data_IF_167550121072
#
_entry.id   IF_167550121072
#
_cell.length_a   1.000
_cell.length_b   1.000
_cell.length_c   1.000
_cell.angle_alpha   90.00
_cell.angle_beta   90.00
_cell.angle_gamma   90.00
#
_symmetry.space_group_name_H-M   'P 1'
#
loop_
_entity.id
_entity.type
_entity.pdbx_description
1 polymer ?
#
# COMPACT_ATOMS: atom_id res chain seq x y z
N UNK A 1 -40.52 -10.23 23.11
CA UNK A 1 -39.10 -9.00 22.70
C UNK A 1 -38.11 -9.30 21.80
N UNK A 2 -38.41 -9.53 20.17
CA UNK A 2 -37.15 -9.60 19.30
C UNK A 2 -35.80 -8.69 19.29
N UNK A 3 -35.02 -8.52 19.53
CA UNK A 3 -33.68 -7.68 19.09
C UNK A 3 -34.30 -7.53 17.71
N UNK A 4 -34.13 -5.84 17.22
CA UNK A 4 -33.96 -5.81 16.15
C UNK A 4 -32.82 -6.06 15.13
N UNK A 5 -33.14 -7.08 13.85
CA UNK A 5 -32.30 -6.99 13.14
C UNK A 5 -31.38 -5.77 12.87
N UNK A 6 -30.21 -6.18 12.83
CA UNK A 6 -28.76 -5.29 12.19
C UNK A 6 -29.18 -5.03 10.87
N UNK A 7 -29.15 -3.69 10.58
CA UNK A 7 -29.27 -3.59 8.82
C UNK A 7 -27.53 -3.23 9.01
N UNK A 8 -27.06 -4.37 7.98
CA UNK A 8 -25.75 -4.36 7.94
C UNK A 8 -26.05 -3.97 6.18
N UNK A 9 -25.91 -2.65 5.58
CA UNK A 9 -25.88 -1.90 4.36
C UNK A 9 -25.64 -0.70 4.63
N UNK A 10 -25.59 0.17 5.28
CA UNK A 10 -25.42 1.64 5.02
C UNK A 10 -23.90 1.97 4.92
N UNK A 11 -23.13 1.25 4.71
CA UNK A 11 -21.56 2.11 4.35
C UNK A 11 -20.32 1.11 5.19
N UNK A 12 -19.98 -0.20 4.10
CA UNK A 12 -18.93 -0.57 4.11
C UNK A 12 -18.73 0.02 1.86
N UNK A 13 -17.50 -0.01 1.98
CA UNK A 13 -17.09 0.05 0.65
C UNK A 13 -16.02 -1.26 0.16
N UNK A 14 -16.10 -1.48 -0.83
CA UNK A 14 -15.52 -2.95 -1.53
C UNK A 14 -14.15 -1.96 -1.87
N UNK A 15 -12.97 -2.51 -1.59
CA UNK A 15 -11.73 -1.93 -1.68
C UNK A 15 -10.67 -3.11 -2.57
N UNK A 16 -10.37 -2.98 -3.81
CA UNK A 16 -9.79 -3.88 -4.47
C UNK A 16 -8.67 -3.43 -4.56
N UNK A 17 -7.45 -4.44 -3.77
CA UNK A 17 -5.86 -3.75 -4.51
C UNK A 17 -5.18 -4.44 -5.55
N UNK A 18 -4.18 -3.64 -6.18
CA UNK A 18 -3.76 -4.42 -7.64
C UNK A 18 -1.87 -3.82 -7.69
N UNK A 19 -1.12 -4.07 -7.32
CA UNK A 19 0.10 -4.05 -7.67
C UNK A 19 0.32 -4.05 -9.46
N UNK A 20 0.81 -2.71 -9.92
CA UNK A 20 0.02 -2.73 -10.91
C UNK A 20 1.92 -2.46 -11.99
N UNK A 21 2.56 -2.00 -11.25
CA UNK A 21 3.96 -2.04 -11.77
C UNK A 21 4.81 -1.89 -10.62
N UNK A 22 5.86 -2.99 -10.78
CA UNK A 22 7.36 -3.05 -9.79
C UNK A 22 8.43 -2.60 -10.44
N UNK A 23 9.40 -1.88 -9.76
CA UNK A 23 10.61 -1.75 -10.67
C UNK A 23 11.97 -2.33 -9.32
N UNK A 24 12.38 -3.15 -9.63
CA UNK A 24 13.77 -3.67 -8.67
C UNK A 24 14.81 -2.76 -8.96
N UNK A 25 15.12 -2.12 -7.83
CA UNK A 25 16.31 -1.14 -8.01
C UNK A 25 17.30 -1.67 -7.42
N UNK A 26 18.22 -1.57 -8.12
CA UNK A 26 20.11 -1.66 -8.16
C UNK A 26 20.66 -1.06 -7.05
N UNK A 27 21.53 -1.39 -6.06
CA UNK A 27 22.14 -0.35 -5.23
C UNK A 27 23.07 -0.69 -4.02
N UNK A 28 23.50 -0.07 -3.46
CA UNK A 28 23.62 -0.46 -2.10
C UNK A 28 23.20 0.24 -1.22
N UNK A 29 22.04 0.84 -1.54
CA UNK A 29 21.00 1.15 -0.57
C UNK A 29 20.20 0.56 0.07
N UNK A 30 19.35 0.49 1.20
CA UNK A 30 18.13 -0.19 1.38
C UNK A 30 16.74 0.14 0.61
N UNK A 31 16.80 0.92 -0.25
CA UNK A 31 15.65 0.75 -1.42
C UNK A 31 15.66 -0.75 -2.26
N UNK A 32 15.07 -1.45 -2.44
CA UNK A 32 15.28 -2.51 -2.76
C UNK A 32 13.96 -2.87 -4.69
N UNK A 33 13.01 -1.79 -4.13
CA UNK A 33 11.71 -2.02 -5.57
C UNK A 33 10.81 -0.37 -5.09
N UNK A 34 10.67 0.20 -5.88
CA UNK A 34 9.57 0.92 -5.97
C UNK A 34 8.26 0.44 -6.74
N UNK A 35 7.20 0.56 -6.44
CA UNK A 35 5.67 0.05 -7.04
C UNK A 35 4.57 1.21 -6.92
N UNK A 36 3.44 0.90 -8.25
CA UNK A 36 3.05 1.66 -8.13
C UNK A 36 1.45 0.60 -7.75
N UNK A 37 0.44 0.90 -7.10
CA UNK A 37 -0.79 0.02 -6.60
C UNK A 37 -2.19 0.35 -6.88
N UNK A 38 -2.54 0.11 -7.71
CA UNK A 38 -4.28 0.41 -7.79
C UNK A 38 -4.98 -0.14 -6.71
N UNK A 39 -5.71 1.21 -6.15
CA UNK A 39 -6.75 0.62 -5.41
C UNK A 39 -7.93 1.30 -5.73
N UNK A 40 -8.86 0.62 -5.97
CA UNK A 40 -10.59 0.12 -6.13
C UNK A 40 -11.33 0.61 -5.35
N UNK A 41 -12.04 1.24 -5.26
CA UNK A 41 -13.16 1.70 -3.97
C UNK A 41 -14.38 2.31 -5.28
N UNK A 42 -15.60 0.67 -4.42
CA UNK A 42 -16.58 1.27 -5.05
C UNK A 42 -16.70 1.68 -6.67
N UNK A 43 -15.70 0.81 -7.45
CA UNK A 43 -15.52 1.49 -9.38
C UNK A 43 -15.13 2.80 -9.29
N UNK A 44 -14.09 3.06 -8.38
CA UNK A 44 -13.01 4.29 -8.21
C UNK A 44 -11.85 4.10 -8.62
N UNK A 45 -10.99 3.72 -9.35
CA UNK A 45 -9.40 3.53 -9.20
C UNK A 45 -8.37 4.97 -8.83
N UNK A 46 -7.69 4.29 -7.93
CA UNK A 46 -6.45 4.81 -6.90
C UNK A 46 -5.72 4.39 -7.31
N UNK A 47 -4.46 5.45 -8.35
CA UNK A 47 -3.46 5.13 -8.52
C UNK A 47 -2.27 5.86 -7.14
N UNK A 48 -1.46 5.24 -6.79
CA UNK A 48 -1.21 5.32 -5.40
C UNK A 48 0.47 4.87 -5.80
N UNK A 49 1.29 6.24 -6.33
CA UNK A 49 2.55 6.13 -7.09
C UNK A 49 3.84 6.02 -6.13
N UNK A 50 4.68 5.12 -6.13
CA UNK A 50 5.73 5.21 -5.29
C UNK A 50 5.78 4.67 -4.23
N UNK A 51 5.38 3.84 -3.97
CA UNK A 51 4.99 2.72 -2.86
C UNK A 51 7.10 1.73 -2.72
N UNK A 52 7.28 1.80 -1.95
CA UNK A 52 8.44 1.67 -1.60
C UNK A 52 8.94 0.11 -0.89
N UNK A 53 9.65 -0.81 -1.40
CA UNK A 53 9.94 -2.19 -0.51
C UNK A 53 11.94 -1.47 -0.03
N UNK A 54 11.50 -1.91 1.04
CA UNK A 54 13.21 -1.61 1.57
C UNK A 54 13.49 -2.80 2.65
N UNK A 55 14.68 -3.48 1.95
CA UNK A 55 15.29 -4.34 3.05
C UNK A 55 15.99 -3.59 4.73
N UNK A 56 15.86 -3.94 5.03
CA UNK A 56 16.55 -4.09 6.75
C UNK A 56 16.83 -4.88 7.21
N UNK A 57 18.26 -5.67 6.60
CA UNK A 57 18.75 -6.73 7.10
C UNK A 57 18.51 -7.75 6.75
N UNK A 58 17.66 -8.98 7.28
CA UNK A 58 17.23 -9.82 6.18
C UNK A 58 15.47 -9.68 6.19
N UNK A 59 15.10 -8.90 6.75
CA UNK A 59 13.81 -8.13 7.04
C UNK A 59 13.11 -7.50 5.67
N UNK A 60 12.35 -7.67 4.93
CA UNK A 60 11.59 -6.84 3.80
C UNK A 60 10.27 -5.92 4.41
N UNK A 61 10.43 -4.72 4.18
CA UNK A 61 9.62 -3.76 4.89
C UNK A 61 9.01 -2.97 3.54
N UNK A 62 7.83 -2.93 3.41
CA UNK A 62 6.56 -2.17 2.46
C UNK A 62 5.87 -0.39 3.01
N UNK A 63 6.57 0.71 2.28
CA UNK A 63 6.07 1.33 3.20
C UNK A 63 5.33 2.32 1.90
N UNK A 64 4.55 2.90 2.08
CA UNK A 64 3.33 4.08 1.45
C UNK A 64 4.61 5.24 0.76
N UNK A 65 4.34 6.08 -0.50
CA UNK A 65 4.57 7.01 -0.77
C UNK A 65 4.99 8.09 0.35
N UNK A 66 6.33 8.51 0.47
CA UNK A 66 6.56 9.41 1.43
C UNK A 66 7.20 11.11 0.23
N UNK A 67 7.04 12.32 0.96
CA UNK A 67 7.42 13.16 0.65
C UNK A 67 8.19 13.97 1.49
N UNK A 68 9.25 14.77 1.02
CA UNK A 68 9.65 15.89 2.33
C UNK A 68 9.40 17.16 2.37
N UNK A 69 8.87 17.33 3.33
CA UNK A 69 8.07 18.81 3.89
C UNK A 69 9.07 19.90 3.83
N UNK A 70 8.70 21.10 4.25
CA UNK A 70 9.64 22.26 3.92
C UNK A 70 10.83 22.36 5.25
N UNK A 71 10.84 21.26 6.07
CA UNK A 71 11.96 21.26 7.33
C UNK A 71 12.78 20.12 6.40
N UNK A 72 12.58 19.02 5.65
CA UNK A 72 13.03 17.93 5.41
C UNK A 72 13.08 17.02 5.89
N UNK A 73 11.86 16.85 6.97
CA UNK A 73 11.12 16.09 7.62
C UNK A 73 10.64 14.91 6.24
N UNK A 74 10.65 13.44 6.52
CA UNK A 74 10.13 12.79 5.74
C UNK A 74 8.25 12.59 6.21
N UNK A 75 7.56 12.78 5.67
CA UNK A 75 5.74 12.81 5.31
C UNK A 75 5.46 11.48 4.92
N UNK A 76 4.11 11.12 5.03
CA UNK A 76 3.40 10.06 4.20
C UNK A 76 3.09 10.72 3.67
N UNK A 77 3.06 10.37 2.00
CA UNK A 77 2.31 11.12 1.09
C UNK A 77 0.88 10.58 0.72
N UNK A 78 0.82 9.44 1.34
CA UNK A 78 -0.73 8.96 1.82
C UNK A 78 -0.83 8.01 2.37
N UNK A 79 -1.82 8.48 3.47
CA UNK A 79 -2.02 7.76 4.79
C UNK A 79 -2.96 6.64 3.80
N UNK A 80 -2.47 5.14 4.08
CA UNK A 80 -3.65 4.27 3.94
C UNK A 80 -4.05 3.59 5.20
N UNK A 81 -5.45 2.74 5.08
CA UNK A 81 -5.20 1.75 6.45
C UNK A 81 -4.73 1.09 6.63
N UNK A 82 -4.04 0.14 7.59
CA UNK A 82 -3.25 -0.75 7.65
C UNK A 82 -3.69 -2.36 6.60
N UNK A 83 -5.07 -2.74 6.68
CA UNK A 83 -5.21 -3.26 5.54
C UNK A 83 -4.92 -3.67 4.24
N UNK A 84 -4.77 -1.97 3.62
CA UNK A 84 -4.82 -1.90 2.57
C UNK A 84 -3.41 -2.23 2.16
N UNK A 85 -2.67 -1.56 3.08
CA UNK A 85 -0.77 -1.73 3.02
C UNK A 85 -0.28 -3.21 3.19
N UNK A 86 -1.09 -3.42 4.00
CA UNK A 86 -0.92 -4.93 4.05
C UNK A 86 -1.00 -5.82 3.07
N UNK A 87 -1.84 -5.28 2.04
CA UNK A 87 -2.24 -5.97 0.82
C UNK A 87 -1.45 -5.61 -0.54
N UNK A 88 -0.89 -4.38 -0.18
CA UNK A 88 0.35 -3.97 -1.41
C UNK A 88 1.28 -4.76 -0.69
N UNK A 89 1.39 -4.67 0.42
CA UNK A 89 2.84 -5.34 1.00
C UNK A 89 2.94 -6.86 0.54
N UNK A 90 2.23 -7.77 0.76
CA UNK A 90 1.76 -9.20 0.42
C UNK A 90 1.98 -8.97 -1.40
N UNK A 91 1.47 -8.53 -2.07
CA UNK A 91 1.30 -8.32 -3.34
C UNK A 91 2.98 -8.30 -4.21
N UNK A 92 3.77 -7.29 -3.39
CA UNK A 92 5.00 -6.93 -3.67
C UNK A 92 5.89 -7.99 -3.11
N UNK A 93 5.96 -8.70 -2.22
CA UNK A 93 6.43 -9.50 -1.45
C UNK A 93 6.40 -11.04 -2.75
N UNK A 94 5.49 -11.36 -3.10
CA UNK A 94 5.10 -12.14 -3.82
C UNK A 94 6.12 -12.21 -5.23
N UNK A 95 5.84 -10.93 -5.88
CA UNK A 95 6.42 -10.35 -7.22
C UNK A 95 7.98 -10.21 -6.82
N UNK A 96 8.41 -10.08 -5.87
CA UNK A 96 10.05 -10.40 -5.36
C UNK A 96 10.60 -11.23 -5.11
N UNK A 97 9.45 -12.64 -5.37
CA UNK A 97 10.17 -13.73 -4.51
C UNK A 97 10.48 -14.59 -6.42
N UNK A 98 9.67 -14.18 -7.09
CA UNK A 98 9.56 -14.38 -8.31
C UNK A 98 11.02 -13.94 -9.58
#
# INVERSE_FOLDING_TARGET
MSAPAIADDAGRALVNVTVVTLLRVDGPGRLVALANAEIEIDGVPILVQGVRALRSGAVLTVEAPQFRDRDGRWCPGVVLPDPVLAEIAAQIREALAQ
#
